data_IF_214449337224
#
_entry.id   IF_214449337224
#
_cell.length_a   1.000
_cell.length_b   1.000
_cell.length_c   1.000
_cell.angle_alpha   90.00
_cell.angle_beta   90.00
_cell.angle_gamma   90.00
#
_symmetry.space_group_name_H-M   'P 1'
#
loop_
_entity.id
_entity.type
_entity.pdbx_description
1 polymer ?
#
# COMPACT_ATOMS: atom_id res chain seq x y z
N UNK A 1 2.90 -13.91 -4.94
CA UNK A 1 1.84 -13.24 -4.88
C UNK A 1 1.76 -12.70 -6.48
N UNK A 2 0.87 -12.74 -7.31
CA UNK A 2 0.71 -12.32 -8.22
C UNK A 2 0.26 -10.87 -8.62
N UNK A 3 1.01 -10.05 -9.06
CA UNK A 3 0.77 -8.54 -9.09
C UNK A 3 -0.52 -8.57 -10.05
N UNK A 4 -1.91 -7.70 -9.84
CA UNK A 4 -3.06 -7.62 -10.58
C UNK A 4 -2.69 -6.93 -11.69
N UNK A 5 -1.60 -5.93 -11.57
CA UNK A 5 -1.19 -4.97 -13.31
C UNK A 5 -0.85 -5.89 -14.39
N UNK A 6 -0.66 -7.24 -14.24
CA UNK A 6 -0.11 -7.83 -15.41
C UNK A 6 -1.54 -8.14 -16.04
N UNK A 7 -2.50 -8.60 -15.26
CA UNK A 7 -4.16 -8.81 -15.55
C UNK A 7 -4.92 -7.61 -16.05
N UNK A 8 -4.27 -7.09 -15.02
CA UNK A 8 -5.50 -5.95 -16.00
C UNK A 8 -5.18 -5.08 -17.21
N UNK A 9 -3.73 -4.84 -17.26
CA UNK A 9 -2.93 -4.56 -18.53
C UNK A 9 -3.44 -5.74 -20.02
N UNK A 10 -3.66 -6.69 -19.55
CA UNK A 10 -4.14 -8.14 -20.17
C UNK A 10 -5.44 -7.79 -20.85
N UNK A 11 -5.95 -7.25 -19.44
CA UNK A 11 -7.75 -6.55 -19.98
C UNK A 11 -8.28 -5.61 -20.56
N UNK A 12 -7.11 -5.10 -20.60
CA UNK A 12 -7.41 -3.22 -21.47
C UNK A 12 -7.87 -2.91 -20.25
N UNK A 13 -7.80 -2.76 -19.09
CA UNK A 13 -8.54 -1.67 -18.04
C UNK A 13 -6.85 -0.95 -17.64
N UNK A 14 -5.96 -0.71 -17.93
CA UNK A 14 -4.83 -0.14 -18.09
C UNK A 14 -4.10 0.19 -18.98
N UNK A 15 -3.52 1.03 -19.59
CA UNK A 15 -2.48 1.56 -20.57
C UNK A 15 -1.24 1.28 -20.14
N UNK A 16 -0.48 0.63 -21.14
CA UNK A 16 1.30 0.86 -20.56
C UNK A 16 1.50 1.92 -21.23
N UNK A 17 2.18 2.62 -20.47
CA UNK A 17 3.57 4.33 -21.09
C UNK A 17 4.27 3.76 -21.28
N UNK A 18 5.12 3.41 -20.12
CA UNK A 18 6.50 3.29 -20.55
C UNK A 18 6.96 2.24 -19.00
N UNK A 19 8.44 1.62 -19.32
CA UNK A 19 9.37 1.47 -18.68
C UNK A 19 10.04 2.28 -17.62
N UNK A 20 10.15 2.55 -16.73
CA UNK A 20 11.21 3.59 -15.73
C UNK A 20 12.29 2.81 -15.10
N UNK A 21 13.33 2.85 -15.62
CA UNK A 21 14.38 2.16 -14.62
C UNK A 21 14.71 2.95 -12.65
N UNK A 22 14.23 1.98 -11.87
CA UNK A 22 14.47 1.97 -10.67
C UNK A 22 15.98 2.59 -10.29
N UNK A 23 16.10 3.59 -9.48
CA UNK A 23 17.03 3.79 -9.08
C UNK A 23 17.88 2.87 -8.45
N UNK A 24 19.34 2.42 -8.71
CA UNK A 24 20.21 1.51 -7.97
C UNK A 24 19.99 1.25 -6.02
N UNK A 25 19.92 1.97 -5.80
CA UNK A 25 19.41 2.43 -4.36
C UNK A 25 17.93 2.60 -4.06
N UNK A 26 17.44 1.83 -5.32
CA UNK A 26 15.58 1.58 -4.51
C UNK A 26 15.88 0.37 -3.93
N UNK A 27 15.24 0.45 -2.33
CA UNK A 27 15.04 -0.41 -1.31
C UNK A 27 13.72 -0.62 -1.20
N UNK A 28 13.27 -1.64 -1.39
CA UNK A 28 11.70 -2.15 -0.87
C UNK A 28 11.15 -1.33 0.48
N UNK A 29 10.35 -0.78 0.98
CA UNK A 29 9.89 -0.69 1.98
C UNK A 29 9.84 -1.35 3.04
N UNK A 30 10.43 -1.33 4.69
CA UNK A 30 10.41 -2.40 5.54
C UNK A 30 9.19 -2.48 6.53
N UNK A 31 8.66 -1.50 6.29
CA UNK A 31 7.34 -1.40 7.56
C UNK A 31 6.39 -1.02 7.26
N UNK A 32 4.98 -1.52 6.90
CA UNK A 32 3.93 -1.27 6.33
C UNK A 32 2.46 -1.14 7.83
N UNK A 33 1.70 -0.15 7.34
CA UNK A 33 0.54 0.15 8.33
C UNK A 33 -0.72 -0.41 7.62
N UNK A 34 -1.27 -0.77 8.66
CA UNK A 34 -2.75 -1.59 8.65
C UNK A 34 -3.82 -0.77 9.81
N UNK A 35 -4.72 -0.94 9.33
CA UNK A 35 -5.89 -0.91 10.27
C UNK A 35 -6.40 -2.15 11.16
N UNK A 36 -6.42 -2.21 12.53
CA UNK A 36 -6.86 -3.42 13.48
C UNK A 36 -7.89 -4.10 13.06
N UNK A 37 -8.32 -5.16 12.48
CA UNK A 37 -9.42 -5.62 11.91
C UNK A 37 -10.69 -5.68 13.09
N UNK A 38 -10.28 -5.92 14.33
CA UNK A 38 -11.05 -6.14 15.07
C UNK A 38 -11.27 -4.58 16.00
N UNK A 39 -10.40 -3.85 16.04
CA UNK A 39 -10.45 -3.01 17.27
C UNK A 39 -10.22 -1.73 15.76
N UNK A 40 -10.84 -0.82 15.04
CA UNK A 40 -11.05 -0.41 13.82
C UNK A 40 -10.68 1.30 14.40
N UNK A 41 -10.10 1.36 15.45
CA UNK A 41 -9.55 2.50 16.02
C UNK A 41 -8.16 2.65 16.36
N UNK A 42 -7.30 1.11 16.24
CA UNK A 42 -6.35 0.79 16.84
C UNK A 42 -5.57 0.38 15.19
N UNK A 43 -4.13 0.37 14.92
CA UNK A 43 -3.22 -0.10 13.92
C UNK A 43 -2.34 -0.84 14.18
N UNK A 44 -1.95 -1.76 13.04
CA UNK A 44 -1.02 -2.36 13.17
C UNK A 44 0.39 -1.93 12.03
N UNK A 45 1.58 -1.97 12.59
CA UNK A 45 2.60 -1.89 11.96
C UNK A 45 3.22 -3.16 12.05
N UNK A 46 3.30 -3.54 10.76
CA UNK A 46 3.71 -4.88 9.95
C UNK A 46 5.65 -4.18 9.76
N UNK A 47 6.34 -5.68 10.07
CA UNK A 47 8.11 -5.16 9.77
C UNK A 47 7.97 -6.73 8.68
N UNK A 48 8.32 -6.30 7.62
CA UNK A 48 8.74 -7.46 6.69
C UNK A 48 9.73 -8.27 6.79
N UNK A 49 10.49 -7.71 7.33
CA UNK A 49 11.79 -8.28 7.85
C UNK A 49 12.05 -9.23 8.70
N UNK A 50 11.65 -8.85 9.77
CA UNK A 50 11.18 -9.80 10.76
C UNK A 50 9.93 -10.64 11.22
N UNK A 51 8.76 -10.13 10.52
CA UNK A 51 7.45 -10.76 10.40
C UNK A 51 6.53 -10.43 11.90
N UNK A 52 7.26 -9.38 12.86
CA UNK A 52 6.83 -8.51 14.18
C UNK A 52 5.83 -7.68 13.45
N UNK A 53 5.03 -7.26 14.44
CA UNK A 53 3.30 -6.67 14.50
C UNK A 53 3.12 -5.99 15.68
N UNK A 54 3.51 -4.91 15.37
CA UNK A 54 3.08 -3.73 16.47
C UNK A 54 1.76 -2.93 16.87
N UNK A 55 0.82 -3.11 17.72
CA UNK A 55 -0.14 -2.79 17.89
C UNK A 55 0.00 -0.81 18.52
N UNK A 56 -0.67 -0.53 17.83
CA UNK A 56 -0.58 1.07 18.44
C UNK A 56 -2.13 1.58 17.94
N UNK A 57 -2.71 2.58 19.00
CA UNK A 57 -3.53 3.38 19.49
C UNK A 57 -3.80 4.66 18.63
N UNK A 58 -2.77 5.26 17.89
CA UNK A 58 -2.57 6.35 17.46
C UNK A 58 -1.09 6.37 15.99
N UNK A 59 -1.19 7.20 15.10
CA UNK A 59 0.04 6.75 14.47
C UNK A 59 0.61 8.09 14.84
N UNK A 60 2.02 8.36 14.53
CA UNK A 60 2.59 9.42 14.08
C UNK A 60 3.13 9.84 12.75
N UNK A 61 3.27 11.10 12.59
CA UNK A 61 3.08 11.16 10.98
C UNK A 61 4.47 10.79 10.37
N UNK A 62 4.82 10.36 11.12
CA UNK A 62 6.04 9.18 10.23
C UNK A 62 5.30 8.13 9.68
N UNK A 63 4.79 7.61 10.79
CA UNK A 63 3.81 6.17 10.42
C UNK A 63 2.74 6.57 9.63
N UNK A 64 2.08 7.35 9.95
CA UNK A 64 1.30 8.06 8.82
C UNK A 64 1.61 8.05 7.31
N UNK A 65 2.75 8.11 6.86
CA UNK A 65 3.78 7.88 5.67
C UNK A 65 3.76 6.33 5.11
N UNK A 66 3.55 5.63 6.03
CA UNK A 66 3.91 3.85 5.74
C UNK A 66 2.71 3.66 4.46
N UNK A 67 3.17 2.88 3.77
CA UNK A 67 2.51 2.06 2.83
C UNK A 67 1.67 1.20 3.25
N UNK A 68 0.00 0.89 2.75
CA UNK A 68 -0.87 -0.25 3.52
C UNK A 68 -0.25 -1.66 3.40
N UNK A 69 -0.21 -2.46 4.16
CA UNK A 69 0.16 -3.86 4.45
C UNK A 69 -0.78 -4.92 3.68
N UNK A 70 -1.58 -4.30 3.26
CA UNK A 70 -2.67 -4.64 2.03
C UNK A 70 -2.53 -4.69 0.39
N UNK A 71 -2.94 -5.95 -0.30
CA UNK A 71 -2.44 -5.26 -1.56
C UNK A 71 -3.90 -4.58 -2.42
N UNK A 72 -4.12 -3.55 -2.86
CA UNK A 72 -5.23 -3.44 -3.46
C UNK A 72 -5.55 -4.64 -4.74
N UNK A 73 -6.90 -4.54 -4.79
CA UNK A 73 -7.41 -5.20 -6.34
C UNK A 73 -7.39 -4.09 -7.14
N UNK A 74 -7.21 -4.30 -8.27
CA UNK A 74 -7.47 -3.70 -9.91
C UNK A 74 -8.89 -2.60 -9.71
N UNK A 75 -9.73 -3.10 -9.29
CA UNK A 75 -11.17 -1.97 -9.13
C UNK A 75 -10.98 -1.33 -7.92
N UNK A 76 -10.84 -1.54 -6.81
CA UNK A 76 -10.44 -0.10 -5.06
C UNK A 76 -9.59 0.49 -5.54
N UNK A 77 -8.13 0.47 -6.58
CA UNK A 77 -7.50 1.05 -6.40
C UNK A 77 -7.68 2.15 -7.51
N UNK A 78 -8.65 1.62 -8.64
CA UNK A 78 -9.30 2.26 -9.92
C UNK A 78 -10.51 3.73 -9.31
N UNK A 79 -11.33 3.30 -8.28
CA UNK A 79 -11.94 3.71 -7.58
C UNK A 79 -11.52 4.65 -6.14
N UNK A 80 -10.38 4.55 -5.47
CA UNK A 80 -9.57 5.47 -5.14
C UNK A 80 -8.44 6.42 -5.89
N UNK A 81 -8.12 6.11 -7.33
CA UNK A 81 -7.52 6.95 -7.62
C UNK A 81 -8.52 8.28 -8.53
N UNK A 82 -9.98 7.73 -8.98
CA UNK A 82 -11.02 8.99 -9.50
C UNK A 82 -11.42 9.80 -8.17
N UNK A 83 -11.44 8.93 -6.81
CA UNK A 83 -11.51 9.88 -5.48
C UNK A 83 -10.45 11.09 -5.04
N UNK A 84 -9.22 11.09 -5.54
CA UNK A 84 -8.24 11.76 -5.31
C UNK A 84 -7.57 11.37 -4.29
N UNK A 85 -7.65 10.20 -4.06
CA UNK A 85 -6.69 8.99 -2.87
C UNK A 85 -5.61 9.79 -3.08
N UNK A 86 -4.84 9.96 -2.12
CA UNK A 86 -3.32 9.88 -1.67
C UNK A 86 -3.09 9.34 -0.48
N UNK A 87 -1.86 8.50 -0.55
CA UNK A 87 -1.51 8.18 0.25
C UNK A 87 -1.86 8.72 1.81
N UNK A 88 -1.33 10.48 1.72
CA UNK A 88 -1.21 10.96 2.89
C UNK A 88 -2.44 11.30 3.18
N UNK A 89 -3.70 10.79 2.68
CA UNK A 89 -5.24 11.12 2.98
C UNK A 89 -5.96 9.43 3.43
N UNK A 90 -5.10 8.59 3.83
CA UNK A 90 -5.17 7.52 4.99
C UNK A 90 -5.40 7.38 5.70
N UNK A 91 -6.49 7.99 6.40
CA UNK A 91 -6.73 7.67 8.13
C UNK A 91 -7.75 6.70 8.65
#
# INVERSE_FOLDING_TARGET
MQFPVKVALKKGLIDFVKNIDLPNDFAAPRYFRTEHYLHPSEWLIIDKKTNEVKHLKSLTDEQLKLSPNSVWNDTYLKERLEEGWKLENWK
#
